data_IF_865964967663
#
_entry.id   IF_865964967663
#
_cell.length_a   1.000
_cell.length_b   1.000
_cell.length_c   1.000
_cell.angle_alpha   90.00
_cell.angle_beta   90.00
_cell.angle_gamma   90.00
#
_symmetry.space_group_name_H-M   'P 1'
#
loop_
_entity.id
_entity.type
_entity.pdbx_description
1 polymer ?
#
# COMPACT_ATOMS: atom_id res chain seq x y z
N UNK A 1 2.92 -14.76 12.22
CA UNK A 1 2.50 -13.77 12.09
C UNK A 1 1.92 -12.87 12.69
N UNK A 2 1.59 -12.57 13.48
CA UNK A 2 1.10 -11.20 14.72
C UNK A 2 2.53 -10.53 14.99
N UNK A 3 3.16 -11.51 15.69
CA UNK A 3 4.77 -10.91 15.80
C UNK A 3 5.44 -10.30 14.25
N UNK A 4 5.71 -10.93 13.50
CA UNK A 4 5.94 -10.52 12.37
C UNK A 4 5.34 -9.35 11.66
N UNK A 5 4.58 -9.53 12.11
CA UNK A 5 3.51 -7.92 11.52
C UNK A 5 3.99 -7.08 12.34
N UNK A 6 4.03 -7.26 13.41
CA UNK A 6 4.52 -6.25 14.51
C UNK A 6 5.91 -5.62 14.02
N UNK A 7 6.80 -6.43 13.62
CA UNK A 7 8.20 -6.41 13.00
C UNK A 7 8.11 -5.64 12.42
N UNK A 8 7.15 -5.73 11.43
CA UNK A 8 7.42 -5.07 10.01
C UNK A 8 6.80 -3.72 10.60
N UNK A 9 5.75 -3.58 11.20
CA UNK A 9 5.53 -1.71 11.90
C UNK A 9 7.07 -1.06 12.35
N UNK A 10 7.60 -2.19 13.11
CA UNK A 10 8.70 -1.58 14.12
C UNK A 10 9.67 -1.14 13.64
N UNK A 11 9.97 -1.85 11.95
CA UNK A 11 11.01 -1.63 11.01
C UNK A 11 10.54 -0.41 10.45
N UNK A 12 9.10 -0.07 10.21
CA UNK A 12 8.97 1.05 9.57
C UNK A 12 8.68 2.26 10.25
N UNK A 13 8.68 2.26 11.84
CA UNK A 13 9.09 3.02 13.08
C UNK A 13 10.85 3.44 13.00
N UNK A 14 11.53 2.88 12.85
CA UNK A 14 12.73 2.87 13.20
C UNK A 14 13.08 3.73 12.05
N UNK A 15 12.91 3.46 11.04
CA UNK A 15 13.29 3.67 9.87
C UNK A 15 12.69 5.56 9.60
N UNK A 16 11.84 5.56 10.14
CA UNK A 16 10.53 7.10 10.10
C UNK A 16 11.82 7.87 11.14
N UNK A 17 12.33 7.05 12.08
CA UNK A 17 12.96 7.76 13.33
C UNK A 17 14.72 7.92 13.15
N UNK A 18 15.18 7.21 11.98
CA UNK A 18 16.71 6.92 12.27
C UNK A 18 17.16 5.82 12.88
N UNK A 19 16.45 5.06 13.01
CA UNK A 19 17.02 4.27 14.77
C UNK A 19 17.89 2.82 13.87
N UNK A 20 19.03 2.99 13.60
CA UNK A 20 19.98 1.87 13.51
C UNK A 20 20.13 0.37 13.69
N UNK A 21 19.88 0.68 15.25
CA UNK A 21 20.30 -0.76 16.18
C UNK A 21 18.51 -1.25 16.59
N UNK A 22 18.37 -1.96 15.52
CA UNK A 22 16.97 -2.48 15.63
C UNK A 22 16.72 -3.36 16.86
N UNK A 23 16.23 -2.97 18.08
CA UNK A 23 16.21 -4.37 19.26
C UNK A 23 14.61 -4.45 19.08
N UNK A 24 14.58 -6.06 18.54
CA UNK A 24 12.83 -6.51 18.45
C UNK A 24 12.15 -6.45 20.12
N UNK A 25 13.07 -7.24 21.12
CA UNK A 25 13.10 -7.61 22.28
C UNK A 25 12.20 -5.92 22.85
N UNK A 26 12.48 -4.74 22.52
CA UNK A 26 12.01 -3.55 23.11
C UNK A 26 10.49 -3.33 22.49
N UNK A 27 10.29 -3.87 21.02
CA UNK A 27 9.03 -3.43 20.44
C UNK A 27 8.01 -3.51 21.31
N UNK A 28 6.84 -4.65 22.05
CA UNK A 28 6.43 -4.38 22.87
C UNK A 28 6.06 -3.52 23.83
N UNK A 29 7.17 -2.80 24.55
CA UNK A 29 7.20 -2.07 25.43
C UNK A 29 7.51 -0.64 25.37
N UNK A 30 7.69 -0.33 23.81
CA UNK A 30 8.26 0.63 24.10
C UNK A 30 7.25 2.25 23.18
N UNK A 31 6.83 2.38 24.13
CA UNK A 31 5.42 3.58 24.16
C UNK A 31 5.49 4.47 22.92
N UNK A 32 6.65 5.06 22.74
CA UNK A 32 6.51 5.72 21.48
C UNK A 32 6.31 5.29 19.71
N UNK A 33 6.54 3.90 19.71
CA UNK A 33 6.38 3.08 18.36
C UNK A 33 4.72 2.94 18.91
N UNK A 34 4.11 2.39 19.86
CA UNK A 34 2.72 2.30 20.31
C UNK A 34 1.87 3.38 19.62
N UNK A 35 2.53 4.71 20.35
CA UNK A 35 1.89 6.09 19.73
C UNK A 35 2.09 6.25 18.53
N UNK A 36 3.10 5.89 17.75
CA UNK A 36 2.99 6.32 16.55
C UNK A 36 2.23 5.12 15.51
N UNK A 37 2.19 3.99 15.80
CA UNK A 37 0.96 3.41 14.80
C UNK A 37 -0.30 4.10 15.61
N UNK A 38 -0.94 4.69 16.40
CA UNK A 38 -1.71 5.36 16.78
C UNK A 38 -2.12 6.50 15.70
N UNK A 39 -0.97 7.17 15.98
CA UNK A 39 -1.00 8.46 14.71
C UNK A 39 -0.89 8.03 13.56
N UNK A 40 -0.14 7.04 13.15
CA UNK A 40 -0.17 6.71 11.55
C UNK A 40 -1.75 5.74 11.11
N UNK A 41 -2.51 5.06 12.24
CA UNK A 41 -3.73 4.92 11.67
C UNK A 41 -4.41 6.05 11.64
N UNK A 42 -4.06 7.31 12.07
CA UNK A 42 -5.02 8.18 12.01
C UNK A 42 -4.87 8.84 10.73
N UNK A 43 -3.49 9.00 10.21
CA UNK A 43 -3.23 9.59 9.29
C UNK A 43 -3.39 8.29 7.83
N UNK A 44 -3.83 7.54 8.05
CA UNK A 44 -4.13 5.97 7.56
C UNK A 44 -5.92 6.49 6.75
N UNK A 45 -6.13 7.47 7.89
CA UNK A 45 -8.24 7.72 7.39
C UNK A 45 -7.63 8.76 6.25
N UNK A 46 -6.95 10.20 6.97
CA UNK A 46 -6.54 11.47 6.28
C UNK A 46 -6.18 10.91 4.93
N UNK A 47 -5.13 9.67 4.50
CA UNK A 47 -4.92 9.57 3.52
C UNK A 47 -5.80 8.66 2.16
N UNK A 48 -6.87 8.24 3.27
CA UNK A 48 -8.06 7.41 2.03
C UNK A 48 -8.95 9.00 2.04
N UNK A 49 -8.82 9.83 2.60
CA UNK A 49 -9.80 11.09 2.01
C UNK A 49 -8.93 11.48 0.78
N UNK A 50 -7.82 11.36 1.16
CA UNK A 50 -6.92 12.17 -0.14
C UNK A 50 -6.98 11.25 -1.29
N UNK A 51 -6.60 9.96 -1.38
CA UNK A 51 -7.29 9.12 -2.80
C UNK A 51 -8.82 9.77 -2.92
N UNK A 52 -9.56 9.68 -1.90
CA UNK A 52 -11.47 9.91 -2.78
C UNK A 52 -10.81 11.72 -3.37
N UNK A 53 -9.71 12.58 -2.97
CA UNK A 53 -9.97 13.80 -3.51
C UNK A 53 -9.03 13.62 -4.92
N UNK A 54 -8.11 12.73 -4.89
CA UNK A 54 -7.43 12.33 -6.26
C UNK A 54 -8.48 11.31 -7.50
N UNK A 55 -9.57 11.47 -6.99
CA UNK A 55 -10.79 10.41 -7.71
C UNK A 55 -10.10 8.73 -8.20
N UNK A 56 -9.32 8.24 -7.20
CA UNK A 56 -9.04 7.07 -6.96
C UNK A 56 -9.85 6.28 -5.96
N UNK A 57 -11.16 5.46 -6.76
CA UNK A 57 -12.15 4.80 -5.81
C UNK A 57 -11.56 3.77 -5.39
N UNK A 58 -11.78 3.35 -4.08
CA UNK A 58 -11.44 1.84 -3.46
C UNK A 58 -12.96 0.85 -3.28
N UNK A 59 -13.81 1.19 -3.96
CA UNK A 59 -14.91 0.31 -3.98
C UNK A 59 -14.42 -0.90 -5.29
N UNK A 60 -14.55 -2.27 -4.29
CA UNK A 60 -14.18 -3.44 -5.28
C UNK A 60 -12.58 -3.41 -5.87
N UNK A 61 -11.83 -2.84 -4.93
CA UNK A 61 -10.25 -2.79 -4.91
C UNK A 61 -9.83 -3.73 -4.40
N UNK A 62 -8.66 -4.09 -4.37
CA UNK A 62 -8.08 -5.26 -3.47
C UNK A 62 -6.51 -4.35 -2.92
N UNK A 63 -6.78 -4.26 -1.51
CA UNK A 63 -5.72 -4.00 -0.31
C UNK A 63 -4.57 -5.11 -0.24
N UNK A 64 -2.94 -4.86 -0.69
CA UNK A 64 -2.40 -5.26 -0.45
C UNK A 64 -1.16 -5.34 0.50
N UNK A 65 -1.01 -6.46 0.86
CA UNK A 65 -0.04 -6.60 2.03
C UNK A 65 -0.39 -5.75 3.82
N UNK A 66 -1.35 -5.56 3.58
CA UNK A 66 -1.79 -4.63 5.00
C UNK A 66 -2.30 -5.24 5.80
N UNK A 67 -2.00 -4.94 7.18
CA UNK A 67 -2.86 -5.51 8.76
C UNK A 67 -3.61 -4.98 9.28
N UNK A 68 -3.96 -5.14 10.88
CA UNK A 68 -5.09 -4.58 11.49
C UNK A 68 -4.80 -2.89 11.54
N UNK A 69 -3.57 -2.56 11.35
CA UNK A 69 -3.30 -1.33 12.25
C UNK A 69 -2.98 -0.28 11.68
N UNK A 70 -3.04 -0.55 10.44
CA UNK A 70 -2.55 0.30 8.81
C UNK A 70 -2.97 -0.24 7.89
N UNK A 71 -4.21 -1.43 7.60
CA UNK A 71 -5.14 -1.51 6.82
C UNK A 71 -6.40 -0.27 6.58
N UNK A 72 -6.22 0.25 5.20
CA UNK A 72 -7.15 1.11 4.93
C UNK A 72 -8.54 0.63 4.66
N UNK A 73 -8.42 -0.25 4.29
CA UNK A 73 -9.69 -1.61 3.64
C UNK A 73 -10.95 -0.86 3.78
N UNK A 74 -12.22 -0.27 2.81
CA UNK A 74 -13.21 -0.68 3.64
C UNK A 74 -14.20 -2.01 3.32
N UNK A 75 -15.62 -2.41 3.52
CA UNK A 75 -16.24 -3.58 3.44
C UNK A 75 -16.08 -4.34 2.22
N UNK A 76 -16.03 -3.37 0.93
CA UNK A 76 -16.04 -3.91 -0.32
C UNK A 76 -14.91 -3.93 -0.85
N UNK A 77 -13.86 -3.89 0.16
CA UNK A 77 -12.22 -4.31 -0.53
C UNK A 77 -12.00 -5.64 -0.82
N UNK A 78 -11.34 -6.27 -0.97
CA UNK A 78 -10.92 -7.46 -1.45
C UNK A 78 -9.30 -7.54 -0.30
N UNK A 79 -8.85 -8.16 0.36
CA UNK A 79 -7.46 -8.16 1.00
C UNK A 79 -6.85 -8.81 0.39
N UNK A 80 -5.22 -9.02 0.26
CA UNK A 80 -4.29 -10.06 -0.05
C UNK A 80 -3.28 -9.43 0.95
N UNK A 81 -2.91 -10.53 2.16
CA UNK A 81 -1.89 -10.54 3.05
C UNK A 81 -1.51 -11.22 3.50
N UNK A 82 -0.37 -11.84 3.97
CA UNK A 82 0.16 -12.37 4.09
C UNK A 82 -0.17 -12.14 6.25
N UNK A 83 -0.69 -11.39 6.66
CA UNK A 83 -1.42 -10.21 7.41
C UNK A 83 -2.31 -11.04 8.10
N UNK A 84 -3.01 -11.40 7.02
CA UNK A 84 -4.95 -11.53 6.77
C UNK A 84 -5.84 -12.19 7.75
N UNK A 85 -4.96 -13.02 8.81
CA UNK A 85 -5.19 -13.35 10.28
C UNK A 85 -5.37 -12.35 11.18
N UNK A 86 -4.76 -11.20 11.21
CA UNK A 86 -5.03 -9.92 11.97
C UNK A 86 -6.34 -9.38 11.79
N UNK A 87 -6.82 -9.46 10.22
CA UNK A 87 -7.94 -8.48 9.87
C UNK A 87 -9.37 -9.62 9.51
N UNK A 88 -8.54 -11.28 10.45
CA UNK A 88 -9.77 -11.97 10.23
C UNK A 88 -10.27 -12.89 8.94
N UNK A 89 -9.12 -12.64 8.08
CA UNK A 89 -9.07 -13.42 6.72
C UNK A 89 -8.10 -14.43 6.55
N UNK A 90 -7.94 -15.30 5.51
CA UNK A 90 -7.18 -16.16 5.12
C UNK A 90 -5.61 -15.37 4.59
N UNK A 91 -4.91 -16.05 5.20
CA UNK A 91 -3.44 -15.32 4.80
C UNK A 91 -3.36 -15.37 3.44
N UNK A 92 -2.40 -14.71 2.39
CA UNK A 92 -2.50 -14.07 0.81
C UNK A 92 -1.26 -13.99 0.66
N UNK A 93 -1.28 -14.00 -0.76
CA UNK A 93 0.18 -13.23 -1.42
C UNK A 93 -0.32 -13.03 -2.73
N UNK A 94 -0.12 -11.65 -3.27
CA UNK A 94 -0.02 -11.84 -5.11
C UNK A 94 1.43 -12.64 -5.49
N UNK A 95 0.87 -12.91 -6.46
CA UNK A 95 2.33 -13.70 -7.15
C UNK A 95 2.28 -12.82 -8.77
N UNK A 96 3.05 -11.88 -8.65
CA UNK A 96 3.18 -11.19 -9.93
C UNK A 96 3.85 -11.88 -11.17
N UNK A 97 3.30 -12.60 -12.40
CA UNK A 97 3.96 -12.42 -13.82
C UNK A 97 4.03 -12.05 -14.64
N UNK A 98 4.88 -12.17 -15.73
CA UNK A 98 4.70 -11.35 -17.05
C UNK A 98 3.41 -11.01 -17.85
N UNK A 99 2.43 -12.46 -17.26
CA UNK A 99 1.11 -12.31 -17.76
C UNK A 99 0.26 -12.03 -17.10
N UNK A 100 -0.05 -12.62 -15.39
CA UNK A 100 -1.00 -12.44 -14.78
C UNK A 100 -0.60 -12.24 -13.48
N UNK A 101 -1.73 -11.61 -12.59
CA UNK A 101 -1.68 -11.11 -11.17
C UNK A 101 -2.48 -12.55 -10.50
N UNK A 102 -1.89 -13.61 -9.54
CA UNK A 102 -2.26 -14.26 -9.00
C UNK A 102 -2.49 -14.50 -7.20
N UNK A 103 -3.25 -15.01 -6.90
CA UNK A 103 -3.67 -14.74 -5.15
C UNK A 103 -3.37 -15.88 -4.91
N UNK A 104 -2.24 -16.28 -3.95
CA UNK A 104 -2.04 -17.21 -3.99
C UNK A 104 -2.33 -17.74 -2.27
N UNK A 105 -3.28 -18.34 -1.43
CA UNK A 105 -3.93 -19.01 -0.43
C UNK A 105 -3.04 -20.17 -0.10
N UNK A 106 -3.04 -20.96 1.37
CA UNK A 106 -2.91 -22.19 1.98
C UNK A 106 -3.09 -23.09 1.14
N UNK A 107 -4.40 -22.89 0.68
CA UNK A 107 -4.99 -24.00 -0.17
C UNK A 107 -5.51 -24.05 -1.32
N UNK A 108 -5.09 -22.38 -2.47
CA UNK A 108 -5.14 -22.27 -3.83
C UNK A 108 -4.49 -21.35 -3.92
N UNK A 109 -3.96 -21.35 -5.93
CA UNK A 109 -3.96 -20.30 -6.61
C UNK A 109 -4.76 -19.97 -7.50
N UNK A 110 -5.27 -18.80 -7.59
CA UNK A 110 -6.29 -17.90 -8.56
C UNK A 110 -5.99 -16.64 -9.19
N UNK A 111 -6.81 -16.44 -10.20
CA UNK A 111 -6.45 -15.41 -10.45
C UNK A 111 -7.56 -14.54 -10.08
N UNK A 112 -6.75 -13.04 -10.00
CA UNK A 112 -7.53 -11.73 -9.32
C UNK A 112 -8.69 -11.31 -10.03
N UNK A 113 -9.59 -11.22 -9.60
CA UNK A 113 -10.71 -10.96 -10.05
C UNK A 113 -10.85 -9.24 -9.33
N UNK A 114 -10.14 -7.96 -9.99
CA UNK A 114 -10.34 -6.87 -9.45
C UNK A 114 -9.91 -5.81 -10.68
N UNK A 115 -10.20 -4.51 -10.70
CA UNK A 115 -9.65 -3.42 -11.56
C UNK A 115 -8.74 -3.03 -10.93
N UNK A 116 -8.49 -2.90 -9.32
CA UNK A 116 -7.66 -2.01 -8.97
C UNK A 116 -6.78 -2.54 -7.70
N UNK A 117 -5.46 -2.52 -7.80
CA UNK A 117 -4.51 -3.10 -6.72
C UNK A 117 -3.76 -1.82 -6.03
N UNK A 118 -3.83 -1.63 -4.71
CA UNK A 118 -3.44 -0.53 -3.64
C UNK A 118 -2.85 -1.29 -2.60
N UNK A 119 -1.76 -0.33 -2.42
CA UNK A 119 -0.95 -0.48 -1.38
C UNK A 119 -0.56 1.11 -0.91
N UNK A 120 -0.18 1.21 0.60
CA UNK A 120 0.35 2.46 1.10
C UNK A 120 1.27 1.73 2.17
N UNK A 121 2.31 2.72 2.02
CA UNK A 121 3.50 2.64 3.40
C UNK A 121 3.84 1.00 2.68
N UNK A 122 4.41 0.66 2.23
CA UNK A 122 4.53 -1.12 1.80
C UNK A 122 5.78 -1.04 2.82
N UNK A 123 5.91 -2.66 3.67
CA UNK A 123 6.88 -2.52 4.84
C UNK A 123 8.35 -3.20 4.06
N UNK A 124 8.71 -3.08 2.93
CA UNK A 124 9.45 -3.02 1.77
C UNK A 124 9.52 -2.56 0.73
N UNK A 125 10.16 -2.59 -0.14
CA UNK A 125 10.45 -2.46 -1.27
C UNK A 125 10.53 -3.31 -2.54
N UNK A 126 10.50 -4.72 -1.90
CA UNK A 126 10.60 -5.91 -2.65
C UNK A 126 8.91 -6.11 -2.85
N UNK A 127 8.25 -5.52 -1.98
CA UNK A 127 6.29 -5.53 -2.15
C UNK A 127 6.13 -4.78 -3.04
N UNK A 128 6.13 -4.02 -3.44
CA UNK A 128 5.96 -3.21 -4.93
C UNK A 128 7.00 -3.20 -5.70
N UNK A 129 8.02 -3.63 -5.86
CA UNK A 129 8.89 -3.65 -6.70
C UNK A 129 8.45 -4.04 -8.45
N UNK A 130 7.86 -4.88 -8.31
CA UNK A 130 7.02 -5.70 -9.49
C UNK A 130 5.63 -4.87 -10.26
N UNK A 131 5.61 -3.74 -9.27
CA UNK A 131 3.84 -3.27 -9.32
C UNK A 131 3.67 -2.64 -10.37
N UNK A 132 5.35 -2.05 -11.27
CA UNK A 132 5.01 -2.11 -12.61
C UNK A 132 4.26 -2.99 -13.33
N UNK A 133 4.96 -4.39 -13.58
CA UNK A 133 4.57 -5.19 -14.12
C UNK A 133 2.86 -5.28 -13.96
N UNK A 134 2.10 -5.29 -13.12
CA UNK A 134 0.67 -4.62 -12.86
C UNK A 134 0.05 -4.27 -13.47
N UNK A 135 1.06 -2.81 -13.91
CA UNK A 135 0.32 -1.85 -14.34
C UNK A 135 0.23 -1.94 -15.96
N UNK A 136 1.72 -2.32 -16.57
CA UNK A 136 2.18 -2.27 -17.90
C UNK A 136 1.56 -3.62 -18.46
N UNK A 137 0.91 -4.90 -17.53
CA UNK A 137 -0.26 -5.45 -18.17
C UNK A 137 -1.58 -5.21 -18.80
N UNK A 138 -1.64 -3.57 -18.50
CA UNK A 138 -3.12 -3.10 -18.93
C UNK A 138 -4.19 -3.28 -18.70
N UNK A 139 -4.38 -4.69 -17.77
CA UNK A 139 -5.74 -5.14 -16.88
C UNK A 139 -5.73 -4.51 -16.51
N UNK A 140 -5.09 -3.96 -15.51
CA UNK A 140 -5.06 -3.36 -13.70
C UNK A 140 -4.94 -2.09 -13.39
N UNK A 141 -5.30 -1.17 -13.38
CA UNK A 141 -5.25 0.01 -12.25
C UNK A 141 -4.36 -0.45 -10.56
N UNK A 142 -3.58 0.66 -10.56
CA UNK A 142 -3.00 0.56 -9.18
C UNK A 142 -2.88 1.79 -8.31
N UNK A 143 -2.41 1.79 -7.19
CA UNK A 143 -2.37 3.05 -6.42
C UNK A 143 -1.33 2.76 -4.90
N UNK A 144 -0.08 3.14 -5.29
CA UNK A 144 0.88 3.16 -4.32
C UNK A 144 1.00 3.97 -3.54
N UNK A 145 1.01 4.27 -2.34
CA UNK A 145 1.03 5.25 -1.49
C UNK A 145 2.12 5.12 -0.53
N UNK A 146 2.72 7.12 -0.13
CA UNK A 146 3.29 7.10 0.66
C UNK A 146 3.16 8.04 1.36
N UNK A 147 2.82 7.98 2.97
CA UNK A 147 2.50 9.37 3.74
C UNK A 147 2.90 8.93 5.31
N UNK A 148 3.47 10.16 5.92
CA UNK A 148 3.89 9.82 7.21
C UNK A 148 3.57 11.31 7.66
N UNK A 149 4.69 11.78 8.58
CA UNK A 149 4.96 13.18 9.09
C UNK A 149 6.19 13.83 7.88
N UNK A 150 6.00 15.03 8.23
CA UNK A 150 6.87 15.72 6.94
C UNK A 150 8.01 15.68 7.85
N UNK A 151 8.61 15.80 9.12
CA UNK A 151 10.08 15.19 9.53
C UNK A 151 10.62 14.27 9.75
N UNK A 152 9.46 13.07 8.95
CA UNK A 152 10.14 11.60 9.20
C UNK A 152 11.54 11.44 8.57
N UNK A 153 12.32 10.77 8.86
CA UNK A 153 13.72 10.87 8.31
C UNK A 153 13.59 10.17 6.78
N UNK A 154 13.05 8.93 6.78
CA UNK A 154 12.40 8.04 5.39
C UNK A 154 11.64 8.61 4.71
N UNK A 155 11.31 10.14 4.37
CA UNK A 155 10.30 10.26 3.59
C UNK A 155 10.83 10.82 2.36
N UNK A 156 12.43 10.97 2.36
CA UNK A 156 12.98 11.03 0.79
C UNK A 156 13.12 10.19 0.16
N UNK A 157 13.45 9.30 1.00
CA UNK A 157 13.72 7.68 0.21
C UNK A 157 12.48 7.10 -0.30
N UNK A 158 11.35 7.21 0.42
CA UNK A 158 9.88 7.02 0.19
C UNK A 158 9.37 7.61 -1.11
N UNK A 159 9.74 8.97 -1.62
CA UNK A 159 9.09 9.40 -2.56
C UNK A 159 10.09 8.87 -3.46
N UNK A 160 11.30 9.29 -3.70
CA UNK A 160 12.02 8.34 -4.46
C UNK A 160 11.91 7.22 -5.12
N UNK A 161 11.21 6.34 -4.20
CA UNK A 161 10.75 4.97 -4.17
C UNK A 161 9.57 4.98 -5.25
N UNK A 162 8.44 5.53 -4.96
CA UNK A 162 7.83 5.99 -5.86
C UNK A 162 7.66 6.70 -7.36
N UNK A 163 8.78 7.47 -7.30
CA UNK A 163 9.69 8.36 -8.70
C UNK A 163 10.40 6.71 -9.40
N UNK A 164 10.94 6.28 -8.96
CA UNK A 164 11.51 4.65 -9.84
C UNK A 164 10.64 4.08 -9.81
N UNK A 165 9.27 3.54 -9.09
CA UNK A 165 8.59 3.11 -9.88
C UNK A 165 8.11 3.64 -10.88
N UNK A 166 7.78 4.82 -10.89
CA UNK A 166 6.80 5.59 -12.33
C UNK A 166 7.68 5.70 -13.22
N UNK A 167 8.82 5.85 -13.50
CA UNK A 167 10.02 5.55 -14.38
C UNK A 167 9.86 4.49 -15.33
N UNK A 168 9.13 3.09 -14.71
CA UNK A 168 9.28 1.76 -15.31
C UNK A 168 7.78 1.37 -15.78
N UNK A 169 6.84 2.49 -15.88
CA UNK A 169 5.51 2.65 -16.04
C UNK A 169 5.63 3.10 -17.59
N UNK A 170 4.83 1.98 -18.28
CA UNK A 170 5.00 2.59 -20.15
C UNK A 170 4.37 4.10 -20.65
N UNK A 171 2.96 4.25 -19.62
CA UNK A 171 2.30 5.77 -19.80
C UNK A 171 1.42 5.38 -19.12
N UNK A 172 0.70 6.83 -18.88
CA UNK A 172 -0.47 6.98 -17.44
C UNK A 172 -0.39 6.62 -16.25
N UNK A 173 0.24 7.61 -16.10
CA UNK A 173 0.42 7.40 -14.59
C UNK A 173 0.43 8.76 -14.15
N UNK A 174 0.26 9.09 -13.22
CA UNK A 174 0.25 10.24 -11.77
C UNK A 174 1.19 10.01 -11.27
N UNK A 175 2.40 10.67 -10.43
CA UNK A 175 2.84 10.83 -9.23
C UNK A 175 2.21 12.06 -8.70
N UNK A 176 1.04 12.16 -7.38
CA UNK A 176 1.05 13.37 -6.42
C UNK A 176 1.44 13.10 -5.49
N UNK A 177 1.84 14.63 -4.77
CA UNK A 177 2.63 15.42 -3.87
C UNK A 177 1.82 16.43 -2.98
N UNK A 178 1.36 15.98 -1.71
CA UNK A 178 0.58 16.68 -0.77
C UNK A 178 1.08 16.83 0.22
N UNK A 179 0.67 18.19 0.66
CA UNK A 179 1.08 18.36 2.33
C UNK A 179 -0.07 18.97 3.29
N UNK A 180 -0.49 18.57 4.70
CA UNK A 180 -1.30 19.30 5.35
C UNK A 180 -1.03 19.04 7.16
N UNK A 181 -0.91 20.07 7.36
CA UNK A 181 -0.48 20.62 8.44
C UNK A 181 1.14 19.83 8.37
N UNK A 182 1.59 19.22 9.67
CA UNK A 182 2.84 18.07 9.43
C UNK A 182 2.47 17.00 9.15
N UNK A 183 2.03 16.55 7.92
CA UNK A 183 1.73 15.60 7.28
C UNK A 183 2.10 15.39 5.70
N UNK A 184 2.68 15.03 5.13
CA UNK A 184 2.44 14.56 3.58
C UNK A 184 1.88 13.43 3.58
N UNK A 185 1.39 13.50 2.10
CA UNK A 185 0.73 12.34 1.05
C UNK A 185 1.19 12.18 -0.22
N UNK A 186 1.60 11.17 -0.84
CA UNK A 186 2.26 11.07 -2.23
C UNK A 186 1.57 9.51 -2.56
N UNK A 187 0.89 9.56 -3.76
CA UNK A 187 0.24 9.04 -4.35
C UNK A 187 0.77 8.59 -6.15
N UNK A 188 1.41 7.51 -6.64
CA UNK A 188 1.53 6.78 -7.71
C UNK A 188 0.29 6.34 -8.18
N UNK A 189 -0.56 6.69 -8.80
CA UNK A 189 -1.78 6.06 -9.35
C UNK A 189 -1.76 5.61 -10.85
N UNK A 190 -2.46 4.58 -11.36
CA UNK A 190 -2.51 4.82 -12.39
C UNK A 190 -4.05 5.86 -13.01
N UNK A 191 -3.84 6.44 -14.35
CA UNK A 191 -4.69 7.55 -14.75
C UNK A 191 -5.27 6.92 -16.76
N UNK A 192 -5.83 5.59 -16.30
CA UNK A 192 -6.33 4.74 -17.40
C UNK A 192 -7.88 5.49 -17.63
N UNK A 193 -7.56 6.36 -19.28
CA UNK A 193 -8.88 6.82 -19.68
C UNK A 193 -9.52 5.36 -19.89
N UNK A 194 -10.61 4.81 -19.15
CA UNK A 194 -11.63 3.70 -19.29
C UNK A 194 -12.15 4.75 -20.75
N UNK A 195 -12.17 3.90 -21.67
CA UNK A 195 -13.32 4.38 -23.26
C UNK A 195 -14.53 3.51 -22.74
N UNK A 196 -15.21 4.01 -21.59
CA UNK A 196 -16.66 3.45 -21.37
C UNK A 196 -17.49 3.74 -22.75
N UNK A 197 -17.37 2.08 -23.06
CA UNK A 197 -18.55 2.04 -24.04
C UNK A 197 -20.07 2.44 -23.71
N UNK A 198 -20.35 3.96 -24.26
CA UNK A 198 -21.41 4.40 -24.45
C UNK A 198 -22.65 2.94 -25.54
N UNK A 199 -23.06 2.18 -24.50
CA UNK A 199 -23.89 1.52 -25.35
C UNK A 199 -25.15 2.60 -25.73
N UNK A 200 -25.00 2.51 -26.81
CA UNK A 200 -25.80 3.46 -27.94
C UNK A 200 -27.12 2.54 -27.92
N UNK A 201 -28.37 2.76 -27.27
CA UNK A 201 -29.51 2.17 -27.51
C UNK A 201 -30.35 2.12 -28.94
#
# INVERSE_FOLDING_TARGET
MLEEYLKALFCQYCNAREIKNINFAEMKDNEDFINWIVQNRQTSKMYKDYLSYLNVSLYDGTEAGKGKYDSISSKDMKIVSSYGITLGVLPSKLIITDRNVLIATPRTISLVETNLFITHNPYSYQDVSAWHKIHNSGMYDISIGMYGNIYDRDKKSKIELLSKLADKMDTDTELTQDTLGDKYFCSLNSRRYIKRKILTR
#
